data_IF_984582383750
#
_entry.id   IF_984582383750
#
_cell.length_a   1.000
_cell.length_b   1.000
_cell.length_c   1.000
_cell.angle_alpha   90.00
_cell.angle_beta   90.00
_cell.angle_gamma   90.00
#
_symmetry.space_group_name_H-M   'P 1'
#
loop_
_entity.id
_entity.type
_entity.pdbx_description
1 polymer ?
#
# COMPACT_ATOMS: atom_id res chain seq x y z
N UNK A 1 -1.46 10.86 -21.92
CA UNK A 1 -1.49 9.56 -21.42
C UNK A 1 -0.52 9.66 -20.42
N UNK A 2 -1.46 9.46 -19.12
CA UNK A 2 -0.71 9.30 -17.64
C UNK A 2 0.28 8.41 -17.62
N UNK A 3 0.36 7.01 -18.21
CA UNK A 3 1.51 5.87 -18.14
C UNK A 3 2.24 6.10 -19.48
N UNK A 4 2.69 6.90 -19.84
CA UNK A 4 3.44 6.61 -20.79
C UNK A 4 4.94 6.68 -20.49
N UNK A 5 6.00 5.90 -20.79
CA UNK A 5 6.61 5.47 -20.36
C UNK A 5 7.38 6.24 -20.48
N UNK A 6 7.72 6.55 -21.78
CA UNK A 6 8.93 7.57 -22.23
C UNK A 6 8.83 9.27 -20.84
N UNK A 7 7.28 9.33 -21.09
CA UNK A 7 7.23 10.36 -20.06
C UNK A 7 7.70 10.28 -18.46
N UNK A 8 6.85 9.08 -17.82
CA UNK A 8 7.24 8.71 -16.82
C UNK A 8 9.09 8.74 -16.16
N UNK A 9 10.02 8.45 -17.74
CA UNK A 9 11.24 7.99 -17.64
C UNK A 9 12.35 8.76 -17.50
N UNK A 10 11.87 9.72 -18.95
CA UNK A 10 12.79 11.26 -19.12
C UNK A 10 11.75 12.22 -18.37
N UNK A 11 11.01 12.65 -17.97
CA UNK A 11 9.78 13.91 -17.13
C UNK A 11 9.77 13.89 -15.71
N UNK A 12 9.57 12.85 -15.22
CA UNK A 12 8.76 13.01 -14.03
C UNK A 12 9.94 12.02 -13.01
N UNK A 13 10.66 11.25 -13.00
CA UNK A 13 11.77 10.53 -12.56
C UNK A 13 12.98 11.55 -12.17
N UNK A 14 13.53 12.29 -13.47
CA UNK A 14 14.27 13.35 -13.22
C UNK A 14 14.10 14.68 -12.13
N UNK A 15 12.88 14.88 -12.39
CA UNK A 15 11.86 15.71 -11.16
C UNK A 15 12.11 15.40 -9.96
N UNK A 16 11.28 14.24 -9.57
CA UNK A 16 11.74 13.59 -8.40
C UNK A 16 13.27 13.25 -7.79
N UNK A 17 13.91 12.47 -9.06
CA UNK A 17 14.96 12.52 -8.07
C UNK A 17 16.02 13.80 -7.71
N UNK A 18 15.62 15.24 -9.15
CA UNK A 18 16.14 16.33 -8.60
C UNK A 18 15.55 17.05 -7.30
N UNK A 19 14.36 16.67 -7.03
CA UNK A 19 13.56 16.80 -5.49
C UNK A 19 14.27 16.69 -4.55
N UNK A 20 14.87 15.11 -4.49
CA UNK A 20 15.56 14.47 -3.75
C UNK A 20 17.01 14.71 -3.51
N UNK A 21 17.69 14.97 -4.36
CA UNK A 21 18.84 15.16 -4.36
C UNK A 21 19.04 17.04 -4.37
N UNK A 22 17.99 17.75 -4.18
CA UNK A 22 18.13 18.99 -3.69
C UNK A 22 17.53 19.36 -2.10
N UNK A 23 17.29 18.01 -1.31
CA UNK A 23 16.76 18.26 -0.21
C UNK A 23 17.54 18.19 0.94
N UNK A 24 17.75 18.66 1.78
CA UNK A 24 18.89 18.32 2.75
C UNK A 24 18.72 17.40 4.04
N UNK A 25 20.73 17.18 4.10
CA UNK A 25 20.50 16.02 5.04
C UNK A 25 20.67 16.19 6.41
N UNK A 26 20.93 17.35 6.67
CA UNK A 26 20.77 17.87 7.88
C UNK A 26 19.65 17.65 9.39
N UNK A 27 19.66 17.55 10.23
CA UNK A 27 18.59 17.58 11.15
C UNK A 27 17.36 18.03 10.73
N UNK A 28 16.38 18.21 10.99
CA UNK A 28 15.61 18.69 10.35
C UNK A 28 14.68 19.76 11.66
N UNK A 29 14.55 21.63 11.28
CA UNK A 29 14.42 22.25 12.35
C UNK A 29 12.82 22.46 12.52
N UNK A 30 12.38 21.55 12.04
CA UNK A 30 10.70 22.33 12.01
C UNK A 30 9.79 21.14 12.45
N UNK A 31 10.78 20.01 13.17
CA UNK A 31 9.86 19.08 14.03
C UNK A 31 9.45 19.78 15.19
N UNK A 32 8.41 19.53 15.99
CA UNK A 32 8.01 20.29 17.17
C UNK A 32 8.09 18.77 18.49
N UNK A 33 8.95 19.76 19.48
CA UNK A 33 9.08 18.84 20.57
C UNK A 33 7.64 17.80 20.93
N UNK A 34 7.49 16.78 21.70
CA UNK A 34 6.57 16.50 22.15
C UNK A 34 6.44 16.29 23.25
N UNK A 35 5.78 16.93 24.82
CA UNK A 35 5.73 16.83 25.71
C UNK A 35 5.91 15.54 26.63
N UNK A 36 6.73 14.95 27.63
CA UNK A 36 6.75 13.90 28.13
C UNK A 36 5.54 13.37 28.49
N UNK A 37 4.70 14.26 28.80
CA UNK A 37 3.45 13.64 29.23
C UNK A 37 2.43 12.60 27.96
N UNK A 38 2.80 13.20 27.03
CA UNK A 38 1.85 12.82 25.59
C UNK A 38 2.77 12.04 25.17
N UNK A 39 4.09 11.96 25.34
CA UNK A 39 4.78 10.54 25.35
C UNK A 39 4.31 9.43 25.61
N UNK A 40 4.31 9.74 27.30
CA UNK A 40 3.68 8.26 27.70
C UNK A 40 2.09 7.94 27.22
N UNK A 41 1.33 8.83 27.27
CA UNK A 41 0.07 8.97 27.43
C UNK A 41 -0.33 7.96 25.86
N UNK A 42 0.70 8.56 24.82
CA UNK A 42 0.59 7.72 23.21
C UNK A 42 1.35 6.40 23.31
N UNK A 43 2.60 6.04 23.92
CA UNK A 43 2.81 4.56 24.41
C UNK A 43 1.93 3.89 24.79
N UNK A 44 1.65 4.46 26.44
CA UNK A 44 0.57 3.10 26.75
C UNK A 44 -1.00 3.19 26.13
N UNK A 45 -1.57 4.22 24.69
CA UNK A 45 -2.57 3.95 24.13
C UNK A 45 -2.06 2.71 23.02
N UNK A 46 -0.87 2.75 22.67
CA UNK A 46 -0.29 2.11 21.09
C UNK A 46 -0.53 0.81 21.98
N UNK A 47 0.20 0.49 23.36
CA UNK A 47 0.61 -0.14 24.24
C UNK A 47 -1.14 -1.49 23.85
N UNK A 48 -1.58 -1.13 24.62
CA UNK A 48 -3.14 -1.27 24.68
C UNK A 48 -3.49 -1.30 23.21
N UNK A 49 -3.94 -1.15 22.69
CA UNK A 49 -3.98 -0.91 21.08
C UNK A 49 -4.02 -2.53 20.25
N UNK A 50 -2.06 -2.04 20.43
CA UNK A 50 -1.53 -3.61 19.82
C UNK A 50 -1.57 -4.84 20.94
N UNK A 51 -1.95 -4.76 21.96
CA UNK A 51 -2.49 -6.12 22.66
C UNK A 51 -3.79 -6.77 22.20
N UNK A 52 -4.75 -5.47 22.30
CA UNK A 52 -6.11 -5.94 21.78
C UNK A 52 -6.09 -6.70 20.28
N UNK A 53 -5.17 -5.84 19.45
CA UNK A 53 -4.89 -6.14 17.91
C UNK A 53 -4.68 -7.66 18.12
N UNK A 54 -3.34 -7.71 18.99
CA UNK A 54 -2.78 -9.39 18.92
C UNK A 54 -3.12 -10.08 19.16
N UNK A 55 -4.59 -10.28 20.79
CA UNK A 55 -5.26 -10.92 20.72
C UNK A 55 -6.81 -11.58 19.98
N UNK A 56 -7.04 -10.15 19.50
CA UNK A 56 -8.01 -10.77 18.12
C UNK A 56 -7.70 -11.07 17.38
N UNK A 57 -6.24 -11.13 16.79
CA UNK A 57 -5.56 -11.63 15.64
C UNK A 57 -5.54 -13.07 16.21
N UNK A 58 -4.47 -13.45 17.43
CA UNK A 58 -4.84 -15.11 18.28
C UNK A 58 -6.09 -15.26 18.19
N UNK A 59 -6.87 -15.49 17.86
CA UNK A 59 -8.59 -15.82 18.40
C UNK A 59 -8.97 -16.22 16.73
N UNK A 60 -8.20 -15.99 15.91
CA UNK A 60 -8.58 -15.82 14.32
C UNK A 60 -9.50 -17.49 14.27
N UNK A 61 -10.39 -18.13 13.76
CA UNK A 61 -10.99 -18.54 13.53
C UNK A 61 -10.31 -20.02 12.36
N UNK A 62 -9.30 -20.83 12.83
CA UNK A 62 -8.37 -21.81 11.45
C UNK A 62 -9.69 -22.54 11.06
N UNK A 63 -9.20 -22.83 9.84
CA UNK A 63 -10.10 -24.12 8.85
C UNK A 63 -9.89 -24.96 10.12
N UNK A 64 -8.98 -25.29 10.99
CA UNK A 64 -8.98 -26.85 11.85
C UNK A 64 -10.09 -26.83 12.78
N UNK A 65 -10.44 -25.71 12.78
CA UNK A 65 -11.60 -25.45 14.18
C UNK A 65 -13.08 -25.57 12.87
N UNK A 66 -13.12 -25.07 12.08
CA UNK A 66 -14.56 -25.20 11.13
C UNK A 66 -14.47 -26.63 10.39
N UNK A 67 -14.74 -27.92 11.47
CA UNK A 67 -15.13 -29.15 10.90
C UNK A 67 -16.56 -28.86 10.79
N UNK A 68 -16.58 -28.31 9.14
CA UNK A 68 -17.87 -28.59 8.64
C UNK A 68 -17.77 -30.22 8.12
N UNK A 69 -18.75 -30.60 8.75
CA UNK A 69 -19.37 -32.26 8.83
C UNK A 69 -19.99 -32.06 6.92
N UNK A 70 -19.10 -32.71 6.23
CA UNK A 70 -19.67 -32.81 4.66
C UNK A 70 -21.06 -33.73 5.16
N UNK A 71 -22.00 -33.91 5.13
CA UNK A 71 -22.88 -35.31 4.47
C UNK A 71 -22.20 -36.22 3.73
N UNK A 72 -21.73 -37.01 3.75
CA UNK A 72 -21.44 -38.06 2.34
C UNK A 72 -22.60 -38.12 1.15
N UNK A 73 -22.62 -37.55 0.30
CA UNK A 73 -23.54 -37.79 -1.11
C UNK A 73 -22.42 -37.60 -1.73
N UNK A 74 -22.86 -38.44 -2.55
CA UNK A 74 -21.73 -38.83 -4.24
C UNK A 74 -23.18 -38.31 -5.12
N UNK A 75 -22.77 -37.29 -5.46
CA UNK A 75 -23.52 -36.85 -6.42
C UNK A 75 -22.80 -35.46 -7.07
N UNK A 76 -22.68 -35.43 -8.57
CA UNK A 76 -22.08 -34.58 -9.17
C UNK A 76 -21.63 -32.88 -9.07
N UNK A 77 -20.72 -32.63 -9.72
CA UNK A 77 -19.80 -31.50 -9.50
C UNK A 77 -21.07 -30.61 -10.02
N UNK A 78 -21.70 -29.89 -10.15
CA UNK A 78 -22.71 -28.97 -10.96
C UNK A 78 -23.45 -28.17 -10.18
N UNK A 79 -22.86 -26.91 -9.92
CA UNK A 79 -23.48 -25.95 -9.25
C UNK A 79 -23.45 -25.59 -7.92
N UNK A 80 -22.01 -25.65 -7.07
CA UNK A 80 -22.19 -24.87 -5.64
C UNK A 80 -21.83 -23.79 -6.21
N UNK A 81 -22.87 -23.31 -6.39
CA UNK A 81 -23.07 -21.88 -5.95
C UNK A 81 -22.56 -20.68 -4.64
N UNK A 82 -21.73 -19.57 -4.86
CA UNK A 82 -21.27 -19.31 -3.92
C UNK A 82 -22.58 -18.47 -2.69
N UNK A 83 -22.75 -19.21 -2.11
CA UNK A 83 -23.66 -18.88 -0.70
C UNK A 83 -23.42 -19.99 -0.17
N UNK A 84 -22.16 -20.01 0.80
CA UNK A 84 -21.97 -19.98 2.32
C UNK A 84 -22.28 -18.83 3.02
N UNK A 85 -22.90 -18.90 3.75
CA UNK A 85 -22.85 -17.99 4.38
C UNK A 85 -21.45 -18.38 5.53
N UNK A 86 -20.64 -16.85 6.04
CA UNK A 86 -19.46 -17.74 6.92
C UNK A 86 -20.11 -18.03 7.91
N UNK A 87 -18.81 -18.92 8.57
CA UNK A 87 -19.38 -19.74 9.87
C UNK A 87 -19.86 -18.49 11.07
N UNK A 88 -21.05 -18.75 11.84
CA UNK A 88 -21.04 -17.84 12.91
C UNK A 88 -19.82 -17.45 13.35
N UNK A 89 -18.51 -17.80 14.07
CA UNK A 89 -17.50 -18.06 14.89
C UNK A 89 -16.82 -16.83 13.71
N UNK A 90 -16.47 -17.16 12.46
CA UNK A 90 -15.76 -16.05 11.90
C UNK A 90 -16.76 -15.13 11.30
N UNK A 91 -18.06 -14.94 11.55
CA UNK A 91 -18.55 -13.70 11.58
C UNK A 91 -18.98 -12.77 12.72
N UNK A 92 -18.87 -12.99 14.20
CA UNK A 92 -18.45 -12.91 15.15
C UNK A 92 -17.34 -12.52 15.09
N UNK A 93 -16.21 -12.88 14.94
CA UNK A 93 -14.73 -12.47 14.92
C UNK A 93 -14.52 -11.34 13.67
N UNK A 94 -15.21 -11.27 12.65
CA UNK A 94 -15.41 -10.08 11.82
C UNK A 94 -16.15 -8.83 12.64
N UNK A 95 -17.01 -9.03 13.10
CA UNK A 95 -17.52 -8.08 12.99
C UNK A 95 -17.03 -7.42 14.69
N UNK A 96 -16.08 -8.46 15.56
CA UNK A 96 -15.56 -7.57 16.65
C UNK A 96 -14.38 -6.90 15.82
N UNK A 97 -13.41 -7.34 14.75
CA UNK A 97 -12.67 -6.69 14.16
C UNK A 97 -12.97 -5.29 13.50
N UNK A 98 -13.63 -5.54 13.08
CA UNK A 98 -15.07 -3.70 12.33
C UNK A 98 -14.42 -2.71 13.61
N UNK A 99 -15.60 -3.77 15.10
CA UNK A 99 -15.15 -2.76 16.15
C UNK A 99 -13.96 -1.85 16.58
N UNK A 100 -12.99 -3.18 16.91
CA UNK A 100 -11.74 -2.99 16.75
C UNK A 100 -11.05 -1.89 16.25
N UNK A 101 -11.28 -1.83 14.78
CA UNK A 101 -10.64 -1.14 13.93
C UNK A 101 -11.38 0.17 14.00
N UNK A 102 -12.76 0.25 14.14
CA UNK A 102 -13.51 1.52 15.11
C UNK A 102 -12.98 2.17 15.76
N UNK A 103 -12.16 1.55 16.82
CA UNK A 103 -12.21 2.42 18.13
C UNK A 103 -10.44 3.02 17.84
N UNK A 104 -9.57 2.21 16.88
CA UNK A 104 -7.94 2.38 16.74
C UNK A 104 -8.26 3.51 15.79
N UNK A 105 -8.94 3.75 14.95
CA UNK A 105 -9.49 5.02 13.84
C UNK A 105 -9.67 5.98 14.41
N UNK A 106 -10.41 6.14 15.56
CA UNK A 106 -11.79 7.36 16.27
C UNK A 106 -10.86 7.83 17.66
N UNK A 107 -10.24 6.93 18.39
CA UNK A 107 -10.10 7.10 19.61
C UNK A 107 -8.32 7.14 19.65
N UNK A 108 -7.82 7.36 18.19
CA UNK A 108 -6.08 7.20 18.63
C UNK A 108 -5.76 8.38 18.89
N UNK A 109 -5.06 9.28 19.83
CA UNK A 109 -4.55 10.63 20.19
C UNK A 109 -3.43 10.64 19.25
N UNK A 110 -2.78 9.99 18.45
CA UNK A 110 -1.40 10.12 17.85
C UNK A 110 -2.10 10.97 16.29
N UNK A 111 -2.33 10.25 15.53
CA UNK A 111 -2.85 10.45 13.91
C UNK A 111 -3.79 11.36 13.89
N UNK A 112 -5.03 11.76 14.90
CA UNK A 112 -5.62 13.08 14.95
C UNK A 112 -6.72 12.95 13.33
N UNK A 113 -6.72 11.85 13.18
CA UNK A 113 -7.91 11.88 11.88
C UNK A 113 -8.76 12.24 12.27
N UNK A 114 -10.09 12.49 13.50
CA UNK A 114 -10.66 12.75 13.70
C UNK A 114 -11.09 14.48 13.71
N UNK A 115 -9.84 14.81 13.99
CA UNK A 115 -9.32 16.09 13.87
C UNK A 115 -9.34 16.92 12.53
N UNK A 116 -9.17 16.24 11.10
CA UNK A 116 -8.93 16.33 9.85
C UNK A 116 -9.68 16.45 9.09
N UNK A 117 -10.77 15.33 9.38
CA UNK A 117 -11.70 15.32 8.69
C UNK A 117 -13.29 15.83 9.46
N UNK A 118 -14.33 15.81 8.67
CA UNK A 118 -15.84 16.11 9.13
C UNK A 118 -16.66 14.54 9.44
N UNK A 119 -17.26 15.03 10.41
CA UNK A 119 -17.94 13.92 10.95
C UNK A 119 -18.44 13.40 9.74
N UNK A 120 -19.44 13.90 9.02
CA UNK A 120 -19.98 12.82 7.69
C UNK A 120 -18.56 12.27 7.10
N UNK A 121 -17.80 12.72 6.94
CA UNK A 121 -16.33 12.37 6.19
C UNK A 121 -15.98 10.96 6.90
N UNK A 122 -15.98 11.08 7.89
CA UNK A 122 -15.35 10.04 9.30
C UNK A 122 -16.45 8.69 9.00
N UNK A 123 -17.68 9.23 9.32
CA UNK A 123 -18.34 8.29 8.85
C UNK A 123 -18.66 7.25 7.78
N UNK A 124 -18.53 8.02 6.47
CA UNK A 124 -17.93 7.48 5.16
C UNK A 124 -17.22 6.30 5.10
N UNK A 125 -16.07 7.59 5.78
CA UNK A 125 -14.70 6.57 5.43
C UNK A 125 -14.84 4.98 6.77
N UNK A 126 -15.30 4.99 7.92
CA UNK A 126 -15.39 4.22 8.39
C UNK A 126 -16.58 3.20 7.64
N UNK A 127 -17.66 3.64 6.86
CA UNK A 127 -18.65 2.77 6.13
C UNK A 127 -17.74 2.20 5.37
N UNK A 128 -16.97 2.71 4.23
CA UNK A 128 -15.87 2.17 3.02
C UNK A 128 -15.42 1.16 3.61
N UNK A 129 -14.52 0.96 4.81
CA UNK A 129 -13.93 0.31 5.41
C UNK A 129 -14.21 -0.89 5.82
N UNK A 130 -15.80 -0.76 6.40
CA UNK A 130 -16.01 -1.92 6.66
C UNK A 130 -17.01 -2.23 5.63
N UNK A 131 -17.18 -2.02 4.03
CA UNK A 131 -17.31 -2.59 2.83
C UNK A 131 -16.32 -3.51 2.18
N UNK A 132 -15.06 -2.53 2.50
CA UNK A 132 -14.05 -3.27 1.87
C UNK A 132 -13.60 -4.52 2.95
N UNK A 133 -13.73 -4.71 3.88
CA UNK A 133 -13.68 -5.70 4.97
C UNK A 133 -14.42 -6.95 4.74
N UNK A 134 -15.63 -6.24 4.69
CA UNK A 134 -16.83 -7.59 4.31
C UNK A 134 -16.71 -7.87 2.97
N UNK A 135 -15.85 -7.37 1.51
CA UNK A 135 -15.57 -7.94 0.25
C UNK A 135 -14.82 -8.58 0.50
N UNK A 136 -13.70 -8.42 1.62
CA UNK A 136 -12.27 -9.53 1.44
C UNK A 136 -13.19 -10.46 1.45
N UNK A 137 -13.68 -10.78 3.34
CA UNK A 137 -14.49 -11.93 3.64
C UNK A 137 -15.15 -12.62 2.78
N UNK A 138 -15.77 -12.28 1.59
CA UNK A 138 -16.76 -12.40 0.68
C UNK A 138 -15.82 -13.23 -0.67
N UNK A 139 -14.86 -12.74 -0.53
CA UNK A 139 -13.92 -12.95 -1.94
C UNK A 139 -13.12 -13.96 -1.39
N UNK A 140 -12.16 -14.45 0.05
CA UNK A 140 -11.55 -15.03 0.35
C UNK A 140 -11.91 -14.97 1.89
N UNK A 141 -12.67 -15.88 2.23
CA UNK A 141 -13.11 -16.40 3.54
C UNK A 141 -11.88 -16.70 4.65
N UNK A 142 -10.88 -17.67 3.46
CA UNK A 142 -9.44 -18.04 4.13
C UNK A 142 -8.30 -17.25 4.07
N UNK A 143 -8.87 -15.89 3.78
CA UNK A 143 -7.83 -14.96 3.83
C UNK A 143 -6.83 -14.72 5.40
N UNK A 144 -5.72 -15.13 5.60
CA UNK A 144 -4.94 -14.40 6.73
C UNK A 144 -5.58 -13.01 7.00
N UNK A 145 -4.87 -12.84 8.47
CA UNK A 145 -5.13 -11.12 8.98
C UNK A 145 -4.08 -10.63 8.71
N UNK A 146 -3.06 -11.04 8.53
CA UNK A 146 -2.11 -10.37 7.69
C UNK A 146 -2.11 -10.03 6.44
N UNK A 147 -2.32 -10.30 5.21
CA UNK A 147 -3.16 -10.78 4.48
C UNK A 147 -3.97 -9.97 4.19
N UNK A 148 -4.63 -9.67 4.73
CA UNK A 148 -6.15 -8.96 4.89
C UNK A 148 -5.73 -7.36 5.66
N UNK A 149 -4.57 -7.02 6.30
CA UNK A 149 -3.94 -5.90 6.70
C UNK A 149 -2.97 -5.58 5.62
N UNK A 150 -2.36 -6.20 4.85
CA UNK A 150 -1.52 -5.84 3.36
C UNK A 150 -3.18 -5.31 2.40
N UNK A 151 -4.28 -5.97 2.26
CA UNK A 151 -5.01 -5.00 1.05
C UNK A 151 -5.55 -3.98 1.59
N UNK A 152 -5.97 -4.22 3.14
CA UNK A 152 -6.18 -2.65 3.77
C UNK A 152 -5.38 -1.49 3.88
N UNK A 153 -4.43 -1.61 4.00
CA UNK A 153 -3.30 -0.55 4.35
C UNK A 153 -3.53 0.09 2.53
N UNK A 154 -3.35 -0.57 1.47
CA UNK A 154 -3.81 0.12 0.27
C UNK A 154 -4.95 0.88 -0.05
N UNK A 155 -5.98 0.21 0.17
CA UNK A 155 -7.61 0.75 0.72
C UNK A 155 -7.44 1.69 1.43
N UNK A 156 -6.67 2.16 2.42
CA UNK A 156 -6.26 3.11 3.59
C UNK A 156 -5.68 4.36 2.51
N UNK A 157 -4.70 4.12 1.95
CA UNK A 157 -4.20 5.16 0.96
C UNK A 157 -5.14 5.83 -0.35
N UNK A 158 -5.99 5.02 -0.69
CA UNK A 158 -6.97 5.52 -1.75
C UNK A 158 -8.24 6.12 -0.92
N UNK A 159 -8.65 5.77 0.23
CA UNK A 159 -9.35 6.70 0.64
C UNK A 159 -9.27 7.62 1.36
N UNK A 160 -7.86 7.90 1.74
CA UNK A 160 -7.41 9.22 2.80
C UNK A 160 -7.00 10.14 1.02
N UNK A 161 -6.91 9.96 -0.37
CA UNK A 161 -6.79 10.69 -1.67
C UNK A 161 -8.31 11.16 -1.95
N UNK A 162 -8.85 9.94 -1.48
CA UNK A 162 -10.42 10.92 -1.56
C UNK A 162 -10.44 11.64 -1.11
N UNK A 163 -10.41 11.77 0.35
CA UNK A 163 -10.71 13.13 1.43
C UNK A 163 -9.95 14.12 1.20
N UNK A 164 -8.88 13.77 0.57
CA UNK A 164 -7.73 15.18 0.39
C UNK A 164 -8.38 15.47 -1.40
N UNK A 165 -8.96 14.91 -2.18
CA UNK A 165 -9.73 15.75 -3.42
C UNK A 165 -11.38 16.04 -2.97
N UNK A 166 -11.60 15.74 -1.78
CA UNK A 166 -12.77 16.73 -1.63
C UNK A 166 -14.14 15.55 -2.22
N UNK A 167 -13.47 14.57 -2.41
CA UNK A 167 -14.74 13.59 -3.28
C UNK A 167 -15.20 12.39 -1.93
N UNK A 168 -16.43 12.02 -2.37
CA UNK A 168 -17.30 10.32 -0.96
C UNK A 168 -16.77 9.94 -1.26
N UNK A 169 -16.65 9.15 -0.04
CA UNK A 169 -16.14 7.92 0.69
C UNK A 169 -16.46 6.61 -0.14
N UNK A 170 -15.92 5.48 -1.16
CA UNK A 170 -16.71 4.62 -1.46
C UNK A 170 -15.59 3.55 -1.46
N UNK A 171 -16.28 2.63 -2.02
CA UNK A 171 -15.03 1.33 -2.13
C UNK A 171 -15.82 0.40 -3.50
N UNK A 172 -15.31 0.73 -4.81
CA UNK A 172 -15.51 0.15 -6.04
C UNK A 172 -15.00 -0.78 -6.51
N UNK A 173 -15.38 -1.99 -7.04
CA UNK A 173 -14.66 -2.86 -7.29
C UNK A 173 -13.44 -2.88 -8.15
N UNK A 174 -12.93 -2.34 -8.63
CA UNK A 174 -11.98 -1.39 -9.27
C UNK A 174 -10.79 -1.62 -7.97
N UNK A 175 -11.25 -0.99 -7.42
CA UNK A 175 -9.77 -0.39 -5.88
C UNK A 175 -10.26 -1.82 -5.11
N UNK A 176 -10.83 -2.22 -4.75
CA UNK A 176 -10.93 -3.75 -4.10
C UNK A 176 -10.36 -4.47 -5.07
N UNK A 177 -10.29 -4.57 -6.28
CA UNK A 177 -9.48 -5.55 -7.26
C UNK A 177 -7.69 -5.69 -6.89
N UNK A 178 -7.53 -4.04 -6.75
CA UNK A 178 -6.07 -3.80 -6.88
C UNK A 178 -6.04 -3.47 -5.76
N UNK A 179 -6.50 -3.41 -4.56
CA UNK A 179 -5.81 -3.78 -3.11
C UNK A 179 -5.52 -5.13 -2.84
N UNK A 180 -6.63 -5.82 -3.25
CA UNK A 180 -6.47 -7.49 -3.06
C UNK A 180 -5.38 -8.06 -3.80
N UNK A 181 -5.16 -7.19 -5.51
CA UNK A 181 -4.23 -8.02 -5.65
C UNK A 181 -2.57 -8.02 -5.08
N UNK A 182 -2.39 -7.00 -4.72
CA UNK A 182 -1.15 -7.05 -4.06
C UNK A 182 -0.87 -8.15 -3.08
N UNK A 183 -1.51 -9.20 -2.26
CA UNK A 183 -1.64 -9.91 -1.37
C UNK A 183 -1.88 -11.25 -2.03
N UNK A 184 -2.45 -11.18 -2.77
CA UNK A 184 -2.48 -11.95 -4.11
C UNK A 184 -1.23 -12.89 -5.10
N UNK A 185 -0.86 -11.46 -5.13
CA UNK A 185 0.98 -11.29 -5.99
C UNK A 185 1.81 -12.15 -5.22
N UNK A 186 2.25 -11.12 -4.41
CA UNK A 186 3.34 -11.10 -3.88
C UNK A 186 3.73 -12.30 -2.80
N UNK A 187 2.30 -12.84 -1.95
CA UNK A 187 2.80 -13.93 -1.27
C UNK A 187 2.95 -14.90 -2.35
N UNK A 188 2.10 -15.24 -3.47
CA UNK A 188 2.16 -16.18 -4.64
C UNK A 188 3.57 -16.59 -4.74
N UNK A 189 4.40 -15.40 -5.19
CA UNK A 189 5.72 -15.21 -5.91
C UNK A 189 6.92 -15.38 -4.42
N UNK A 190 6.06 -14.74 -3.35
CA UNK A 190 7.12 -15.03 -2.05
C UNK A 190 7.28 -16.46 -1.62
N UNK A 191 6.41 -17.09 -1.63
CA UNK A 191 5.81 -18.69 -0.95
C UNK A 191 7.05 -19.76 -1.19
N UNK A 192 7.96 -20.18 -0.32
CA UNK A 192 9.02 -21.11 -1.31
C UNK A 192 8.55 -22.85 -1.76
N UNK A 193 7.04 -22.76 -1.29
CA UNK A 193 6.30 -23.73 -2.11
C UNK A 193 6.11 -23.85 -3.36
N UNK A 194 6.06 -22.57 -4.13
CA UNK A 194 5.95 -22.62 -5.40
C UNK A 194 7.16 -22.50 -6.00
N UNK A 195 7.51 -23.50 -7.40
CA UNK A 195 8.34 -23.75 -8.14
C UNK A 195 8.53 -23.16 -8.71
N UNK A 196 9.40 -22.65 -9.54
CA UNK A 196 9.97 -21.87 -10.38
C UNK A 196 8.89 -21.35 -11.76
N UNK A 197 8.83 -22.52 -11.99
CA UNK A 197 7.61 -23.13 -13.21
C UNK A 197 6.19 -22.05 -12.97
N UNK A 198 6.05 -22.74 -11.84
CA UNK A 198 4.38 -22.13 -11.35
C UNK A 198 4.69 -20.80 -11.00
N UNK A 199 5.78 -20.14 -10.38
CA UNK A 199 6.16 -18.64 -10.52
C UNK A 199 5.81 -17.77 -11.76
N UNK A 200 6.56 -18.57 -12.68
CA UNK A 200 6.75 -18.08 -14.54
C UNK A 200 5.41 -17.94 -14.84
N UNK A 201 4.71 -19.24 -14.67
CA UNK A 201 3.22 -18.96 -15.41
C UNK A 201 2.44 -18.21 -14.80
N UNK A 202 2.31 -18.08 -13.61
CA UNK A 202 1.70 -17.20 -12.50
C UNK A 202 1.86 -15.54 -13.17
N UNK A 203 2.74 -15.27 -13.41
CA UNK A 203 3.44 -13.97 -13.97
C UNK A 203 2.84 -13.57 -15.19
N UNK A 204 3.44 -14.97 -16.16
CA UNK A 204 2.90 -14.99 -17.80
C UNK A 204 1.08 -14.68 -17.85
N UNK A 205 0.29 -15.58 -16.74
CA UNK A 205 -0.88 -15.32 -16.05
C UNK A 205 -1.16 -13.29 -16.25
N UNK A 206 -0.83 -12.96 -14.92
CA UNK A 206 -1.04 -11.92 -14.90
C UNK A 206 -0.65 -10.64 -16.06
N UNK A 207 0.39 -10.96 -16.84
CA UNK A 207 0.81 -10.19 -17.99
C UNK A 207 -0.28 -10.24 -19.05
N UNK A 208 -0.67 -11.91 -19.38
CA UNK A 208 -1.55 -12.55 -20.84
C UNK A 208 -2.96 -11.13 -20.38
N UNK A 209 -3.50 -11.43 -18.68
CA UNK A 209 -4.73 -10.85 -18.63
C UNK A 209 -4.85 -9.58 -18.74
N UNK A 210 -3.61 -8.32 -17.82
CA UNK A 210 -3.23 -7.03 -18.38
C UNK A 210 -3.63 -6.95 -19.74
N UNK A 211 -3.17 -7.81 -20.53
CA UNK A 211 -2.68 -7.54 -21.97
C UNK A 211 -4.05 -8.10 -22.64
N UNK A 212 -4.64 -8.49 -22.13
CA UNK A 212 -6.37 -8.86 -22.89
C UNK A 212 -6.12 -10.55 -23.78
N UNK A 213 -4.82 -10.95 -23.51
CA UNK A 213 -4.78 -12.31 -23.84
C UNK A 213 -5.03 -13.56 -23.64
N UNK A 214 -5.56 -14.45 -24.07
CA UNK A 214 -5.72 -15.81 -23.90
C UNK A 214 -4.89 -16.55 -22.94
N UNK A 215 -5.14 -17.41 -21.47
CA UNK A 215 -4.86 -17.71 -20.98
C UNK A 215 -5.46 -18.97 -20.05
N UNK A 216 -4.68 -20.52 -19.82
CA UNK A 216 -5.22 -21.22 -19.32
C UNK A 216 -4.90 -20.69 -17.62
N UNK A 217 -6.23 -21.56 -17.06
CA UNK A 217 -5.92 -21.34 -15.61
C UNK A 217 -5.93 -22.17 -14.93
N UNK A 218 -5.19 -22.74 -14.26
CA UNK A 218 -4.46 -24.03 -13.91
C UNK A 218 -4.75 -24.63 -11.79
N UNK A 219 -5.45 -23.44 -11.03
CA UNK A 219 -5.76 -23.01 -10.15
C UNK A 219 -6.61 -21.88 -9.68
N UNK A 220 -7.29 -22.52 -8.50
CA UNK A 220 -8.51 -21.60 -7.90
C UNK A 220 -7.48 -19.92 -7.66
N UNK A 221 -6.77 -20.19 -7.19
CA UNK A 221 -5.68 -18.82 -7.31
C UNK A 221 -5.64 -18.08 -8.80
N UNK A 222 -4.99 -18.62 -9.32
CA UNK A 222 -4.87 -17.92 -10.57
C UNK A 222 -6.57 -17.75 -11.27
N UNK A 223 -7.72 -18.46 -10.58
CA UNK A 223 -8.79 -18.06 -11.07
C UNK A 223 -9.13 -16.90 -10.11
N UNK A 224 -9.51 -16.61 -9.24
CA UNK A 224 -9.85 -15.06 -8.40
C UNK A 224 -8.37 -14.14 -8.75
N UNK A 225 -7.12 -14.66 -8.93
CA UNK A 225 -6.61 -13.37 -9.48
C UNK A 225 -6.96 -12.64 -10.74
N UNK A 226 -7.34 -13.64 -11.67
CA UNK A 226 -7.65 -13.33 -12.87
C UNK A 226 -9.09 -12.84 -12.52
N UNK A 227 -9.77 -12.58 -11.74
CA UNK A 227 -11.23 -11.74 -11.88
C UNK A 227 -11.01 -10.61 -10.95
N UNK A 228 -9.85 -10.44 -9.82
CA UNK A 228 -9.72 -9.36 -9.05
C UNK A 228 -9.08 -8.22 -10.88
N UNK A 229 -8.07 -8.77 -11.57
CA UNK A 229 -7.86 -7.62 -12.47
C UNK A 229 -9.19 -7.98 -13.68
N UNK A 230 -10.14 -8.61 -13.53
CA UNK A 230 -11.26 -8.01 -14.17
C UNK A 230 -12.22 -6.73 -13.52
N UNK A 231 -12.05 -7.27 -12.13
CA UNK A 231 -12.91 -6.50 -11.34
C UNK A 231 -12.36 -4.65 -11.72
N UNK A 232 -11.12 -4.60 -11.67
CA UNK A 232 -9.80 -3.49 -11.73
C UNK A 232 -10.48 -2.62 -13.34
N UNK A 233 -10.57 -3.75 -14.44
CA UNK A 233 -11.30 -4.10 -15.68
C UNK A 233 -13.02 -3.19 -15.82
N UNK A 234 -13.29 -3.58 -14.70
CA UNK A 234 -15.04 -3.53 -15.19
C UNK A 234 -15.26 -2.27 -14.83
N UNK A 235 -14.99 -1.36 -13.85
CA UNK A 235 -15.40 0.03 -13.71
C UNK A 235 -15.48 1.26 -15.19
N UNK A 236 -14.49 0.71 -15.73
CA UNK A 236 -14.11 1.57 -16.98
C UNK A 236 -15.06 1.10 -18.16
N UNK A 237 -15.77 2.17 -18.51
CA UNK A 237 -16.99 1.90 -19.00
C UNK A 237 -17.47 1.22 -20.37
N UNK A 238 -19.10 0.69 -20.15
CA UNK A 238 -18.89 -0.10 -21.36
C UNK A 238 -19.53 1.17 -22.19
N UNK A 239 -19.88 0.88 -23.25
CA UNK A 239 -19.75 2.26 -24.55
C UNK A 239 -20.91 3.01 -24.27
N UNK A 240 -21.36 3.17 -23.57
CA UNK A 240 -22.74 4.04 -23.21
C UNK A 240 -22.39 5.07 -22.43
N UNK A 241 -21.49 4.85 -21.20
CA UNK A 241 -20.62 5.93 -20.51
C UNK A 241 -19.41 6.51 -21.11
N UNK A 242 -18.65 5.67 -22.09
CA UNK A 242 -17.73 6.39 -22.46
C UNK A 242 -17.76 8.08 -23.26
N UNK A 243 -19.24 8.41 -23.02
CA UNK A 243 -19.40 9.78 -23.46
C UNK A 243 -18.91 10.68 -22.51
N UNK A 244 -18.82 10.26 -21.45
CA UNK A 244 -17.60 10.95 -20.45
C UNK A 244 -16.83 10.68 -20.37
N UNK A 245 -15.88 9.59 -20.70
CA UNK A 245 -14.32 9.43 -19.93
C UNK A 245 -13.86 8.50 -20.97
N UNK A 246 -14.06 8.45 -21.86
CA UNK A 246 -13.44 8.09 -24.08
C UNK A 246 -12.88 6.46 -23.56
N UNK A 247 -12.30 5.68 -24.62
CA UNK A 247 -11.85 4.71 -25.11
C UNK A 247 -10.32 4.44 -24.00
N UNK A 248 -9.90 5.67 -23.59
CA UNK A 248 -8.52 6.56 -23.89
C UNK A 248 -8.68 5.82 -21.73
N UNK A 249 -8.88 5.69 -21.26
CA UNK A 249 -8.99 5.30 -19.75
C UNK A 249 -9.00 4.20 -19.65
N UNK A 250 -9.55 2.99 -20.27
CA UNK A 250 -9.42 1.24 -20.41
C UNK A 250 -8.09 0.98 -20.66
N UNK A 251 -7.40 1.99 -21.48
CA UNK A 251 -5.60 1.66 -21.74
C UNK A 251 -5.42 2.32 -20.99
N UNK A 252 -4.79 3.34 -20.49
CA UNK A 252 -4.34 3.97 -19.43
C UNK A 252 -4.27 2.71 -18.14
N UNK A 253 -4.99 2.66 -17.67
CA UNK A 253 -4.85 1.88 -16.24
C UNK A 253 -4.18 0.11 -16.47
N UNK A 254 -4.46 -0.43 -17.73
CA UNK A 254 -3.99 -1.35 -18.58
C UNK A 254 -2.13 -0.90 -18.44
N UNK A 255 -2.13 -0.01 -19.74
CA UNK A 255 -0.66 0.54 -19.53
C UNK A 255 -0.13 0.76 -18.06
N UNK A 256 -0.62 1.36 -17.19
CA UNK A 256 -0.32 1.65 -15.70
C UNK A 256 -0.02 -0.18 -14.60
N UNK A 257 -0.41 -0.98 -15.12
CA UNK A 257 -0.16 -2.01 -14.61
C UNK A 257 0.95 -2.67 -15.35
N UNK A 258 1.02 -2.55 -16.40
CA UNK A 258 2.51 -3.10 -17.13
C UNK A 258 3.72 -2.55 -16.57
N UNK A 259 3.29 -1.28 -16.46
CA UNK A 259 4.70 -0.53 -16.38
C UNK A 259 4.67 -0.96 -14.53
N UNK A 260 3.91 -1.10 -13.84
CA UNK A 260 3.94 -1.58 -12.30
C UNK A 260 4.67 -3.01 -12.87
N UNK A 261 3.93 -3.95 -12.81
CA UNK A 261 4.76 -5.48 -13.44
C UNK A 261 6.15 -5.10 -13.65
N UNK A 262 6.59 -4.61 -15.37
CA UNK A 262 7.95 -4.18 -15.26
C UNK A 262 8.75 -3.49 -14.14
N UNK A 263 8.28 -2.33 -12.96
CA UNK A 263 8.79 -1.98 -12.30
C UNK A 263 9.28 -2.74 -10.96
N UNK A 264 8.04 -4.15 -10.49
CA UNK A 264 8.39 -5.54 -10.34
C UNK A 264 9.61 -5.97 -10.16
N UNK A 265 9.54 -5.88 -12.02
CA UNK A 265 10.79 -7.03 -12.30
C UNK A 265 12.27 -6.54 -12.42
N UNK A 266 12.33 -5.15 -12.77
CA UNK A 266 13.62 -4.36 -12.56
C UNK A 266 14.11 -3.87 -11.26
N UNK A 267 12.65 -4.33 -10.11
CA UNK A 267 13.29 -4.07 -8.64
C UNK A 267 14.29 -5.32 -7.97
N UNK A 268 13.23 -6.72 -8.21
CA UNK A 268 14.68 -7.89 -8.79
C UNK A 268 16.09 -7.84 -8.64
N UNK A 269 16.13 -6.88 -10.01
CA UNK A 269 17.94 -6.36 -9.61
C UNK A 269 18.63 -6.00 -8.61
N UNK A 270 17.98 -5.63 -7.88
CA UNK A 270 18.52 -5.04 -6.55
C UNK A 270 19.26 -6.29 -5.80
N UNK A 271 18.75 -7.51 -5.60
CA UNK A 271 19.06 -8.68 -4.85
C UNK A 271 20.15 -9.27 -5.67
N UNK A 272 20.47 -8.62 -7.01
CA UNK A 272 21.39 -9.81 -8.25
C UNK A 272 22.38 -9.26 -8.40
N UNK A 273 23.36 -9.74 -7.25
CA UNK A 273 24.69 -9.68 -6.79
C UNK A 273 26.02 -9.49 -8.06
N UNK A 274 25.54 -9.91 -9.00
CA UNK A 274 26.16 -10.08 -10.54
C UNK A 274 26.16 -8.84 -11.35
N UNK A 275 24.87 -7.58 -10.57
CA UNK A 275 25.26 -6.44 -11.33
C UNK A 275 25.45 -5.19 -10.33
N UNK A 276 26.13 -4.96 -11.55
CA UNK A 276 27.08 -3.18 -10.92
C UNK A 276 25.65 -2.32 -11.02
N UNK A 277 25.08 -1.56 -9.77
CA UNK A 277 24.26 -0.99 -9.93
C UNK A 277 24.67 0.14 -8.80
N UNK A 278 24.74 1.49 -9.14
CA UNK A 278 24.95 2.87 -8.73
C UNK A 278 23.77 3.23 -7.92
N UNK A 279 23.77 4.25 -7.32
CA UNK A 279 23.19 4.85 -6.22
C UNK A 279 22.16 5.04 -7.35
N UNK A 280 22.46 6.32 -7.98
CA UNK A 280 21.23 6.47 -9.05
C UNK A 280 20.36 5.24 -9.34
N UNK A 281 20.83 4.50 -9.89
CA UNK A 281 20.39 3.07 -10.27
C UNK A 281 18.83 2.26 -9.44
N UNK A 282 19.80 2.27 -8.22
CA UNK A 282 19.11 2.11 -7.13
C UNK A 282 17.69 2.91 -6.75
N UNK A 283 17.97 4.76 -6.86
CA UNK A 283 17.33 5.88 -6.39
C UNK A 283 16.06 5.74 -7.83
N UNK A 284 16.85 5.37 -8.76
CA UNK A 284 15.71 5.26 -10.14
C UNK A 284 14.54 4.29 -9.80
N UNK A 285 15.02 3.24 -9.58
CA UNK A 285 14.17 1.75 -9.08
C UNK A 285 13.46 1.92 -7.94
N UNK A 286 13.58 2.65 -7.01
CA UNK A 286 12.97 3.06 -5.70
C UNK A 286 11.92 4.30 -6.28
N UNK A 287 12.34 5.32 -6.75
CA UNK A 287 11.07 6.10 -7.45
C UNK A 287 10.52 5.39 -8.39
N UNK A 288 10.79 4.56 -9.29
CA UNK A 288 9.94 4.31 -10.21
C UNK A 288 8.86 3.27 -9.75
N UNK A 289 9.14 2.39 -8.47
CA UNK A 289 8.60 1.43 -8.23
C UNK A 289 7.55 1.65 -7.77
N UNK A 290 7.84 3.00 -6.32
CA UNK A 290 6.86 3.45 -5.64
C UNK A 290 6.10 4.62 -6.04
N UNK A 291 6.55 5.00 -7.14
CA UNK A 291 5.94 6.55 -7.85
C UNK A 291 4.92 5.54 -8.84
N UNK A 292 4.96 4.82 -9.51
CA UNK A 292 4.11 3.94 -10.37
C UNK A 292 2.95 3.66 -9.39
N UNK A 293 2.85 2.73 -8.02
CA UNK A 293 1.84 2.26 -7.10
C UNK A 293 0.92 2.94 -6.69
N UNK A 294 1.48 4.43 -6.73
CA UNK A 294 0.14 5.27 -5.52
C UNK A 294 0.03 6.35 -6.86
N UNK A 295 0.62 6.38 -8.09
CA UNK A 295 -0.24 7.00 -9.36
C UNK A 295 -1.36 6.50 -9.56
N UNK A 296 -1.07 4.70 -9.76
CA UNK A 296 -2.30 3.86 -10.02
C UNK A 296 -3.39 4.15 -8.93
N UNK A 297 -2.97 4.51 -7.87
CA UNK A 297 -4.35 4.26 -6.32
C UNK A 297 -4.98 5.80 -7.10
N UNK A 298 -4.33 6.67 -7.21
CA UNK A 298 -4.80 7.93 -7.89
C UNK A 298 -5.38 7.70 -9.15
N UNK A 299 -5.02 7.70 -9.96
CA UNK A 299 -5.78 6.92 -11.06
C UNK A 299 -7.31 6.59 -10.88
N UNK A 300 -7.34 6.02 -9.90
CA UNK A 300 -9.10 4.98 -10.01
C UNK A 300 -10.10 6.29 -8.84
N UNK A 301 -9.01 7.18 -8.25
CA UNK A 301 -9.77 8.27 -7.96
C UNK A 301 -10.53 9.05 -8.73
N UNK A 302 -9.26 9.50 -9.94
CA UNK A 302 -9.69 10.70 -10.67
C UNK A 302 -8.96 10.48 -11.91
N UNK A 303 -9.78 10.05 -13.12
CA UNK A 303 -9.07 9.33 -14.53
C UNK A 303 -8.43 10.92 -15.23
N UNK A 304 -8.67 11.74 -14.21
CA UNK A 304 -8.05 13.10 -15.27
C UNK A 304 -7.06 13.83 -13.71
N UNK A 305 -5.90 13.68 -13.91
CA UNK A 305 -4.82 14.30 -13.24
C UNK A 305 -3.73 15.44 -13.97
N UNK A 306 -3.63 17.12 -13.28
CA UNK A 306 -3.08 17.75 -13.27
C UNK A 306 -1.15 17.21 -13.82
N UNK A 307 -0.49 18.00 -14.22
CA UNK A 307 0.95 17.85 -13.77
C UNK A 307 1.47 17.90 -12.61
N UNK A 308 0.93 18.67 -11.80
CA UNK A 308 0.68 18.87 -10.49
C UNK A 308 0.60 17.64 -9.24
N UNK A 309 -0.17 17.25 -9.97
CA UNK A 309 -0.72 16.22 -9.20
C UNK A 309 0.16 14.77 -9.48
N UNK A 310 0.10 14.50 -11.18
CA UNK A 310 0.83 13.21 -10.90
C UNK A 310 2.57 13.88 -10.56
N UNK A 311 3.14 14.90 -10.28
CA UNK A 311 3.99 14.81 -10.03
C UNK A 311 4.22 14.70 -8.26
N UNK A 312 3.01 15.64 -7.89
CA UNK A 312 2.89 15.06 -6.21
C UNK A 312 2.72 13.55 -6.05
N UNK A 313 2.10 12.91 -6.44
CA UNK A 313 1.76 11.69 -5.96
C UNK A 313 2.66 10.48 -7.22
N UNK A 314 2.82 10.76 -7.40
CA UNK A 314 4.46 10.05 -7.76
C UNK A 314 5.42 10.09 -7.09
N UNK A 315 6.06 11.54 -6.64
CA UNK A 315 6.90 12.08 -5.25
C UNK A 315 6.45 11.13 -4.31
N UNK A 316 5.03 10.88 -3.87
CA UNK A 316 4.54 10.46 -2.52
C UNK A 316 4.75 9.10 -2.45
N UNK A 317 5.01 8.24 -3.98
CA UNK A 317 5.05 6.67 -3.76
C UNK A 317 6.60 6.59 -3.32
N UNK A 318 7.48 7.58 -3.76
CA UNK A 318 8.82 7.37 -3.51
C UNK A 318 8.60 7.64 -2.25
N UNK A 319 8.46 8.23 -1.35
CA UNK A 319 8.22 8.72 0.06
C UNK A 319 7.85 7.15 0.67
N UNK A 320 6.97 6.51 0.57
CA UNK A 320 6.07 5.81 0.78
C UNK A 320 7.32 4.10 0.90
N UNK A 321 7.91 4.46 -0.80
CA UNK A 321 8.92 3.09 -0.63
C UNK A 321 10.36 3.51 -0.14
N UNK A 322 10.69 4.72 0.66
CA UNK A 322 11.62 5.00 1.06
C UNK A 322 11.44 4.41 2.72
N UNK A 323 9.98 4.53 2.78
CA UNK A 323 9.53 4.52 4.24
C UNK A 323 9.44 3.00 5.06
N UNK A 324 9.23 2.17 3.66
CA UNK A 324 9.48 0.27 3.52
C UNK A 324 10.48 0.32 3.67
N UNK A 325 11.36 0.96 2.48
CA UNK A 325 13.33 0.57 2.87
C UNK A 325 13.54 0.71 3.89
N UNK A 326 13.22 1.93 4.61
CA UNK A 326 13.83 1.94 6.08
C UNK A 326 13.35 1.06 7.24
N UNK A 327 12.00 0.32 6.94
CA UNK A 327 11.70 -0.59 7.84
C UNK A 327 12.39 -2.25 7.68
N UNK A 328 12.59 -1.99 6.67
CA UNK A 328 13.29 -3.68 6.00
C UNK A 328 14.54 -3.13 5.77
N UNK A 329 15.73 -2.28 6.40
CA UNK A 329 17.05 -2.61 6.37
C UNK A 329 17.72 -3.87 6.35
N UNK A 330 17.32 -4.41 7.85
CA UNK A 330 17.62 -5.72 8.22
C UNK A 330 17.58 -6.76 7.47
N UNK A 331 16.50 -6.72 6.91
CA UNK A 331 16.09 -8.09 5.90
C UNK A 331 16.57 -8.10 4.56
N UNK A 332 15.99 -6.21 3.78
CA UNK A 332 17.45 -6.06 2.82
C UNK A 332 18.79 -6.65 2.74
N UNK A 333 19.82 -6.33 3.61
CA UNK A 333 21.29 -6.62 3.99
C UNK A 333 20.99 -7.75 4.05
N UNK A 334 20.04 -8.64 4.71
CA UNK A 334 20.13 -10.34 4.99
C UNK A 334 20.09 -10.93 3.41
N UNK A 335 18.97 -9.93 2.58
CA UNK A 335 18.39 -10.83 0.88
C UNK A 335 19.70 -10.08 0.09
N UNK A 336 20.61 -9.76 0.69
CA UNK A 336 21.34 -8.80 -0.41
C UNK A 336 20.68 -7.87 -1.35
N UNK A 337 19.41 -7.39 -0.89
CA UNK A 337 18.97 -6.40 -1.31
C UNK A 337 19.29 -5.22 -1.23
N UNK A 338 19.77 -4.33 -2.39
CA UNK A 338 20.72 -2.93 -2.52
C UNK A 338 19.53 -1.89 -2.46
N UNK A 339 18.90 -1.50 -1.91
CA UNK A 339 17.76 0.01 -1.96
C UNK A 339 18.94 0.77 -0.81
N UNK A 340 18.30 2.34 -1.20
CA UNK A 340 19.09 3.76 -0.75
C UNK A 340 19.34 3.32 1.05
N UNK A 341 18.49 2.67 1.72
CA UNK A 341 18.48 2.61 2.94
C UNK A 341 19.60 1.55 3.50
N UNK A 342 19.30 0.39 2.78
CA UNK A 342 20.11 -0.77 3.22
C UNK A 342 22.07 -0.67 2.36
N UNK A 343 21.68 0.21 1.36
CA UNK A 343 23.17 0.17 1.08
C UNK A 343 23.79 1.12 2.15
N UNK A 344 23.65 2.15 2.82
CA UNK A 344 24.05 2.72 3.92
C UNK A 344 25.13 1.65 4.89
N UNK A 345 26.55 2.36 4.68
CA UNK A 345 27.57 1.82 5.68
C UNK A 345 27.86 1.63 6.77
N UNK A 346 27.19 3.21 7.31
CA UNK A 346 27.31 3.50 8.61
C UNK A 346 25.90 4.11 9.27
N UNK A 347 25.76 3.93 10.67
CA UNK A 347 24.51 4.74 11.33
C UNK A 347 24.66 6.18 10.82
N UNK A 348 25.66 6.97 10.60
CA UNK A 348 25.78 8.74 10.31
C UNK A 348 25.01 8.27 8.71
N UNK A 349 25.30 7.85 7.54
CA UNK A 349 24.97 7.90 6.42
C UNK A 349 23.40 7.51 6.68
N UNK A 350 23.06 6.57 7.19
CA UNK A 350 21.68 6.01 7.55
C UNK A 350 20.58 7.21 8.08
N UNK A 351 21.44 7.96 9.09
CA UNK A 351 20.76 9.70 9.75
C UNK A 351 20.51 10.30 8.57
N UNK A 352 21.42 10.34 8.10
CA UNK A 352 21.85 11.49 6.61
C UNK A 352 20.41 11.31 5.89
N UNK A 353 20.50 10.10 5.43
CA UNK A 353 19.47 10.02 4.58
C UNK A 353 18.01 9.63 4.96
N UNK A 354 17.73 9.71 6.27
CA UNK A 354 16.16 9.96 7.23
C UNK A 354 16.30 11.35 7.34
N UNK A 355 16.86 11.97 8.00
CA UNK A 355 16.93 13.65 7.57
C UNK A 355 16.76 14.28 6.13
N UNK A 356 17.35 13.77 4.98
CA UNK A 356 16.89 14.16 3.82
C UNK A 356 15.48 13.17 3.46
N UNK A 357 15.42 12.58 4.12
CA UNK A 357 13.62 12.05 3.80
C UNK A 357 12.57 12.96 4.62
N UNK A 358 12.56 13.49 5.72
CA UNK A 358 12.21 14.10 6.10
C UNK A 358 11.98 15.41 5.10
N UNK A 359 13.50 16.14 5.00
CA UNK A 359 13.33 17.79 4.10
C UNK A 359 12.23 17.27 2.52
N UNK A 360 12.90 16.56 2.03
CA UNK A 360 12.34 15.46 0.91
C UNK A 360 10.73 15.83 1.15
N UNK A 361 9.87 15.38 1.80
CA UNK A 361 8.75 15.17 2.50
C UNK A 361 8.01 16.45 2.83
N UNK A 362 8.79 17.52 3.74
CA UNK A 362 8.33 18.77 3.40
C UNK A 362 8.00 19.21 2.11
N UNK A 363 9.59 19.28 1.25
CA UNK A 363 9.78 19.77 -0.11
C UNK A 363 8.32 19.36 -0.92
N UNK A 364 8.06 18.04 -0.73
CA UNK A 364 6.85 17.72 -1.74
C UNK A 364 5.50 17.96 -1.58
N UNK A 365 5.49 18.35 -0.19
CA UNK A 365 4.34 18.75 0.46
C UNK A 365 3.95 20.01 0.15
N UNK A 366 5.00 21.21 -0.71
CA UNK A 366 4.57 22.29 -1.20
C UNK A 366 3.89 22.08 -3.02
N UNK A 367 4.00 20.74 -3.24
CA UNK A 367 3.31 20.65 -3.97
C UNK A 367 2.09 20.43 -4.19
N UNK A 368 1.65 19.72 -3.17
CA UNK A 368 0.33 19.47 -2.83
C UNK A 368 -0.96 20.12 -3.18
N UNK A 369 -1.86 19.10 -4.15
CA UNK A 369 -3.01 19.74 -4.87
C UNK A 369 -3.88 19.43 -3.68
N UNK A 370 -3.71 19.48 -2.18
CA UNK A 370 -5.01 19.83 -1.11
C UNK A 370 -5.73 20.65 -1.08
N UNK A 371 -7.04 20.39 -1.16
CA UNK A 371 -8.06 22.01 -1.45
C UNK A 371 -8.43 22.22 0.12
N UNK A 372 -8.12 21.30 1.26
CA UNK A 372 -8.21 21.48 2.62
C UNK A 372 -6.96 21.63 3.50
N UNK A 373 -6.61 22.52 3.43
CA UNK A 373 -5.10 22.99 4.52
C UNK A 373 -5.00 22.11 6.07
N UNK A 374 -5.87 22.28 6.32
CA UNK A 374 -5.92 21.43 7.39
C UNK A 374 -5.90 19.83 7.52
N UNK A 375 -6.07 19.05 6.47
CA UNK A 375 -6.25 17.88 6.10
C UNK A 375 -4.43 17.79 5.21
N UNK A 376 -4.00 19.06 4.50
CA UNK A 376 -2.92 18.77 4.32
C UNK A 376 -1.59 18.93 5.33
N UNK A 377 -1.94 19.77 6.42
CA UNK A 377 -1.25 19.55 7.08
C UNK A 377 -1.04 18.15 8.36
N UNK A 378 -2.56 18.02 8.46
CA UNK A 378 -2.92 16.37 8.73
C UNK A 378 -1.69 15.56 8.18
N UNK A 379 -2.08 15.54 6.77
CA UNK A 379 -1.49 14.76 5.87
C UNK A 379 0.23 14.52 6.12
N UNK A 380 0.79 15.42 5.91
CA UNK A 380 2.34 15.95 6.19
C UNK A 380 2.83 15.64 7.63
N UNK A 381 1.99 15.74 9.06
CA UNK A 381 2.69 15.36 10.07
C UNK A 381 2.36 14.02 10.42
N UNK A 382 1.39 13.51 9.23
CA UNK A 382 1.62 11.59 9.53
C UNK A 382 2.55 11.29 9.11
N UNK A 383 3.14 11.58 7.93
CA UNK A 383 4.13 11.10 6.85
C UNK A 383 5.57 11.13 7.60
N UNK A 384 5.61 12.60 8.78
CA UNK A 384 6.80 12.63 9.38
C UNK A 384 6.63 11.70 10.64
N UNK A 385 5.60 11.54 11.30
CA UNK A 385 4.98 10.03 12.19
C UNK A 385 5.42 8.71 11.71
N UNK A 386 5.31 8.59 10.18
CA UNK A 386 5.69 7.18 9.30
C UNK A 386 7.24 7.24 9.45
N UNK A 387 8.06 8.34 9.19
CA UNK A 387 9.50 8.66 9.09
C UNK A 387 10.06 7.75 10.37
N UNK A 388 9.68 8.93 11.58
CA UNK A 388 10.09 8.67 12.92
C UNK A 388 9.47 7.14 13.13
N UNK A 389 8.59 6.36 12.83
CA UNK A 389 8.08 5.23 13.60
C UNK A 389 8.98 4.06 12.99
N UNK A 390 9.04 4.29 11.48
CA UNK A 390 9.92 3.44 10.46
C UNK A 390 11.30 3.90 11.21
N UNK A 391 12.00 4.83 11.58
CA UNK A 391 13.04 4.68 11.73
C UNK A 391 13.47 3.98 13.68
N UNK A 392 12.58 4.21 14.19
CA UNK A 392 12.44 3.14 15.28
C UNK A 392 12.85 2.55 15.59
N UNK A 393 12.01 1.49 14.38
CA UNK A 393 11.87 0.74 14.47
C UNK A 393 13.12 -0.25 13.34
N UNK A 394 14.06 0.16 12.84
CA UNK A 394 14.88 0.39 12.48
C UNK A 394 16.38 0.70 12.93
N UNK A 395 16.06 0.75 15.15
CA UNK A 395 16.98 1.73 15.54
C UNK A 395 18.28 0.78 16.15
N UNK A 396 18.66 -0.36 15.62
CA UNK A 396 19.87 -0.92 15.43
C UNK A 396 20.64 -0.34 14.13
N UNK A 397 20.39 0.26 12.93
CA UNK A 397 20.83 0.91 12.49
C UNK A 397 21.20 2.63 12.32
N UNK A 398 20.97 3.11 13.21
CA UNK A 398 21.24 4.57 14.07
C UNK A 398 22.64 4.52 15.28
N UNK A 399 22.95 5.77 15.46
CA UNK A 399 23.73 5.64 16.39
C UNK A 399 22.80 6.66 17.41
N UNK A 400 22.80 5.64 18.77
CA UNK A 400 21.91 6.58 20.13
C UNK A 400 22.13 7.63 19.98
N UNK A 401 23.10 8.68 20.18
CA UNK A 401 22.63 10.02 19.80
C UNK A 401 21.92 10.64 19.00
N UNK A 402 21.75 9.76 18.07
CA UNK A 402 20.88 10.56 17.00
C UNK A 402 19.12 9.79 17.29
N UNK A 403 18.61 8.95 17.57
CA UNK A 403 18.12 8.00 18.08
C UNK A 403 16.98 8.92 19.23
N UNK A 404 18.42 9.43 20.30
CA UNK A 404 17.63 10.03 21.46
C UNK A 404 17.31 11.53 21.13
N UNK A 405 17.67 12.27 19.88
CA UNK A 405 17.85 13.58 19.47
C UNK A 405 16.27 13.36 18.52
N UNK A 406 15.27 12.34 17.66
CA UNK A 406 14.61 11.96 17.16
C UNK A 406 13.47 11.77 18.13
N UNK A 407 13.40 10.98 19.11
CA UNK A 407 12.93 10.68 20.37
C UNK A 407 12.57 12.14 21.19
N UNK A 408 13.31 13.16 21.58
CA UNK A 408 12.98 14.62 21.56
C UNK A 408 11.90 15.34 20.91
#
# INVERSE_FOLDING_TARGET
MIFDKNYITSALLPRIRGLWLSSQDTFPDFLSPVSLEEKRNNEAWVTAAMERLQRHMKAFPSRSRIAVRLPFSRKQPEQAAYSQSPAPQLQKWTQEMESLFHGLLFDEPILGICRAMSEDSLTAFQASMKDFLRQVRSFAPEMKPEDMGQALRNFMVYSIFREQNGLPQDCPSSIFGYSMLYPFTDNFLDDPKHTSEEKKHFNLLIHHKISGLPITLLSLHEEKTAQLLADIFAVYPSPESVASYGEASGKDIRQGLLLMLEAQEISQKQADASLFLTERNIMDISIYKGGLSVLIDRFFINLKMTEEEILFYFGFGFLLQLCDDLQDIGEDKGNGSRTLLSSCLTPKETAARVNRLFSYTAGLFDLCPCRNPAFRDFLLQNCHELILTSAAGSGSWFDEAYLKKLEE
#
